data_IF_027476542917
#
_entry.id   IF_027476542917
#
_cell.length_a   1.000
_cell.length_b   1.000
_cell.length_c   1.000
_cell.angle_alpha   90.00
_cell.angle_beta   90.00
_cell.angle_gamma   90.00
#
_symmetry.space_group_name_H-M   'P 1'
#
loop_
_entity.id
_entity.type
_entity.pdbx_description
1 polymer ?
#
# COMPACT_ATOMS: atom_id res chain seq x y z
N UNK A 1 6.11 -25.92 -16.15
CA UNK A 1 4.83 -24.88 -16.89
C UNK A 1 4.58 -24.00 -15.83
N UNK A 2 5.40 -23.39 -14.42
CA UNK A 2 4.97 -22.08 -14.01
C UNK A 2 5.87 -21.01 -13.80
N UNK A 3 7.09 -21.30 -14.45
CA UNK A 3 8.19 -20.09 -14.68
C UNK A 3 7.55 -19.68 -16.37
N UNK A 4 7.46 -19.81 -17.02
CA UNK A 4 6.66 -19.46 -18.23
C UNK A 4 5.74 -18.69 -18.06
N UNK A 5 4.57 -18.98 -17.05
CA UNK A 5 3.39 -17.91 -17.04
C UNK A 5 3.99 -16.95 -16.24
N UNK A 6 4.73 -17.11 -15.62
CA UNK A 6 5.47 -15.69 -14.46
C UNK A 6 5.96 -14.81 -15.25
N UNK A 7 6.94 -15.65 -16.04
CA UNK A 7 7.59 -14.34 -17.35
C UNK A 7 6.40 -13.86 -18.28
N UNK A 8 5.58 -13.73 -18.57
CA UNK A 8 4.42 -13.72 -19.51
C UNK A 8 3.75 -12.70 -18.67
N UNK A 9 3.33 -13.13 -17.16
CA UNK A 9 2.86 -12.17 -16.61
C UNK A 9 3.13 -10.71 -16.02
N UNK A 10 4.58 -10.74 -16.08
CA UNK A 10 5.71 -9.81 -16.50
C UNK A 10 5.65 -9.19 -17.29
N UNK A 11 5.99 -9.67 -18.59
CA UNK A 11 6.23 -8.92 -19.87
C UNK A 11 4.59 -8.13 -19.73
N UNK A 12 3.42 -8.67 -19.17
CA UNK A 12 1.97 -8.05 -19.57
C UNK A 12 1.76 -6.96 -18.37
N UNK A 13 2.85 -6.80 -17.00
CA UNK A 13 2.91 -6.17 -16.23
C UNK A 13 3.89 -4.53 -16.55
N UNK A 14 4.97 -5.11 -17.43
CA UNK A 14 5.38 -3.89 -17.79
C UNK A 14 5.09 -3.74 -19.25
N UNK A 15 4.45 -4.00 -19.89
CA UNK A 15 3.58 -3.70 -20.84
C UNK A 15 2.28 -2.20 -20.41
N UNK A 16 1.61 -2.98 -18.99
CA UNK A 16 0.50 -2.11 -18.10
C UNK A 16 1.31 -1.09 -17.66
N UNK A 17 2.16 -1.47 -17.26
CA UNK A 17 3.11 -0.08 -16.48
C UNK A 17 3.44 1.33 -17.33
N UNK A 18 3.77 0.52 -18.69
CA UNK A 18 4.39 1.46 -19.67
C UNK A 18 2.65 2.02 -20.75
N UNK A 19 2.20 1.42 -20.81
CA UNK A 19 0.86 2.00 -21.53
C UNK A 19 0.64 3.00 -20.67
N UNK A 20 0.66 3.17 -19.62
CA UNK A 20 0.34 4.05 -18.95
C UNK A 20 0.63 5.23 -18.29
N UNK A 21 2.13 5.64 -19.31
CA UNK A 21 2.67 6.17 -18.64
C UNK A 21 2.05 7.88 -18.22
N UNK A 22 1.60 8.46 -18.39
CA UNK A 22 0.60 9.96 -17.68
C UNK A 22 0.40 9.78 -16.49
N UNK A 23 0.32 8.64 -15.44
CA UNK A 23 -0.13 8.35 -14.41
C UNK A 23 1.07 8.85 -13.62
N UNK A 24 2.24 8.59 -14.15
CA UNK A 24 3.67 7.99 -13.34
C UNK A 24 4.26 9.35 -13.66
N UNK A 25 3.20 10.54 -14.25
CA UNK A 25 4.01 12.25 -14.41
C UNK A 25 3.98 12.60 -13.43
N UNK A 26 2.89 12.44 -12.20
CA UNK A 26 2.33 13.21 -10.90
C UNK A 26 3.77 13.26 -10.06
N UNK A 27 3.38 14.42 -9.92
CA UNK A 27 4.52 15.60 -8.94
C UNK A 27 5.47 14.38 -7.75
N UNK A 28 5.10 13.51 -7.06
CA UNK A 28 5.60 12.67 -6.19
C UNK A 28 6.29 11.56 -7.32
N UNK A 29 6.16 10.98 -8.38
CA UNK A 29 7.06 10.01 -9.31
C UNK A 29 8.19 10.42 -9.78
N UNK A 30 7.81 12.45 -10.44
CA UNK A 30 8.70 13.11 -10.82
C UNK A 30 10.04 13.49 -9.58
N UNK A 31 9.43 13.96 -8.99
CA UNK A 31 10.53 14.24 -7.50
C UNK A 31 11.20 13.65 -6.80
N UNK A 32 10.62 11.94 -6.66
CA UNK A 32 11.17 10.93 -6.41
C UNK A 32 12.27 10.84 -7.20
N UNK A 33 12.00 10.33 -8.34
CA UNK A 33 12.94 9.95 -9.50
C UNK A 33 14.19 11.37 -9.37
N UNK A 34 14.02 12.28 -9.45
CA UNK A 34 14.69 13.43 -9.56
C UNK A 34 15.96 13.34 -8.78
N UNK A 35 15.49 13.03 -7.67
CA UNK A 35 16.33 12.93 -6.27
C UNK A 35 17.54 11.92 -6.40
N UNK A 36 16.62 10.79 -7.36
CA UNK A 36 17.61 9.97 -7.10
C UNK A 36 18.72 9.90 -8.15
N UNK A 37 18.20 10.82 -8.89
CA UNK A 37 19.29 10.73 -10.53
C UNK A 37 20.01 11.93 -10.07
N UNK A 38 19.74 12.28 -8.90
CA UNK A 38 20.64 13.35 -8.41
C UNK A 38 21.99 12.85 -7.91
N UNK A 39 22.18 11.19 -7.95
CA UNK A 39 23.42 11.04 -6.99
C UNK A 39 24.67 10.76 -7.75
N UNK A 40 24.36 10.33 -8.83
CA UNK A 40 25.30 10.58 -10.59
C UNK A 40 26.48 12.10 -10.12
N UNK A 41 25.42 12.81 -10.29
CA UNK A 41 25.80 14.61 -10.40
C UNK A 41 26.11 14.95 -8.63
N UNK A 42 25.95 14.18 -7.61
CA UNK A 42 26.49 14.43 -6.40
C UNK A 42 27.85 13.64 -6.29
N UNK A 43 27.98 12.39 -6.49
CA UNK A 43 29.56 11.73 -6.45
C UNK A 43 30.22 12.47 -7.57
N UNK A 44 29.75 12.72 -8.59
CA UNK A 44 30.94 14.14 -9.87
C UNK A 44 31.28 14.91 -8.69
N UNK A 45 30.29 15.66 -8.40
CA UNK A 45 31.04 16.92 -7.95
C UNK A 45 31.76 17.04 -6.73
N UNK A 46 31.48 15.56 -5.99
CA UNK A 46 32.16 15.58 -4.49
C UNK A 46 33.78 15.33 -4.87
N UNK A 47 33.49 14.01 -5.97
CA UNK A 47 34.69 13.50 -6.45
C UNK A 47 36.10 14.89 -7.11
N UNK A 48 35.35 15.59 -7.50
CA UNK A 48 35.91 16.68 -8.31
C UNK A 48 36.51 17.88 -7.50
N UNK A 49 35.77 17.88 -5.87
CA UNK A 49 36.07 18.48 -4.99
C UNK A 49 37.20 18.02 -4.29
N UNK A 50 37.12 16.73 -4.26
CA UNK A 50 38.15 15.90 -3.01
C UNK A 50 39.46 16.03 -3.93
N UNK A 51 39.13 15.25 -4.96
CA UNK A 51 40.70 15.49 -6.15
C UNK A 51 41.10 17.18 -6.32
N UNK A 52 41.01 18.02 -5.77
CA UNK A 52 41.49 19.74 -5.94
C UNK A 52 41.77 19.67 -4.40
N UNK A 53 41.43 19.13 -3.17
CA UNK A 53 42.13 19.29 -2.18
C UNK A 53 43.89 18.92 -1.95
N UNK A 54 44.62 19.60 -1.74
CA UNK A 54 45.77 19.36 -1.40
C UNK A 54 46.41 18.12 -0.79
N UNK A 55 45.45 17.93 0.25
CA UNK A 55 45.62 16.68 1.30
C UNK A 55 44.88 15.26 1.01
N UNK A 56 45.05 15.21 -0.32
CA UNK A 56 44.39 13.79 -1.04
C UNK A 56 45.29 13.28 -2.06
N UNK A 57 46.17 12.31 -1.65
CA UNK A 57 46.64 11.37 -2.48
C UNK A 57 45.95 10.83 -3.76
N UNK A 58 46.11 10.95 -4.92
CA UNK A 58 46.03 9.72 -5.99
C UNK A 58 45.22 8.84 -5.94
N UNK A 59 46.50 7.82 -4.78
CA UNK A 59 46.47 6.40 -4.17
C UNK A 59 44.68 6.36 -3.39
N UNK A 60 45.43 7.30 -2.44
CA UNK A 60 44.35 7.08 -1.67
C UNK A 60 42.70 7.37 -1.76
N UNK A 61 42.39 8.37 -2.68
CA UNK A 61 40.95 8.61 -3.56
C UNK A 61 41.17 7.30 -4.51
N UNK A 62 41.81 6.88 -5.21
CA UNK A 62 41.94 5.75 -5.75
C UNK A 62 40.81 4.33 -5.25
N UNK A 63 41.79 4.38 -4.04
CA UNK A 63 41.22 3.13 -3.41
C UNK A 63 39.50 3.28 -2.07
N UNK A 64 39.32 4.61 -2.47
CA UNK A 64 38.36 5.06 -1.88
C UNK A 64 36.92 5.17 -3.46
N UNK A 65 37.21 5.49 -4.37
CA UNK A 65 36.55 5.32 -5.36
C UNK A 65 36.15 3.49 -5.82
N UNK A 66 37.15 2.88 -5.87
CA UNK A 66 37.19 1.36 -5.49
C UNK A 66 36.27 0.71 -4.83
N UNK A 67 36.14 1.15 -3.32
CA UNK A 67 35.52 0.31 -2.48
C UNK A 67 33.93 1.25 -2.85
N UNK A 68 33.46 2.68 -3.13
CA UNK A 68 32.41 2.99 -3.16
C UNK A 68 31.73 2.48 -4.41
N UNK A 69 32.54 2.20 -5.55
CA UNK A 69 32.11 1.62 -6.55
C UNK A 69 31.61 -0.13 -6.46
N UNK A 70 32.13 -0.92 -5.42
CA UNK A 70 31.52 -1.85 -5.24
C UNK A 70 30.58 -2.32 -4.49
N UNK A 71 30.27 -0.80 -3.20
CA UNK A 71 29.10 -0.41 -2.65
C UNK A 71 28.25 -0.13 -3.88
N UNK A 72 28.28 0.33 -4.64
CA UNK A 72 27.09 1.29 -6.03
C UNK A 72 26.41 -0.15 -6.64
N UNK A 73 28.02 -1.21 -6.76
CA UNK A 73 26.95 -2.53 -7.25
C UNK A 73 26.13 -3.07 -6.79
N UNK A 74 26.84 -3.61 -5.35
CA UNK A 74 25.73 -4.20 -4.45
C UNK A 74 24.24 -3.60 -4.36
N UNK A 75 24.68 -2.13 -4.67
CA UNK A 75 22.98 -1.47 -4.06
C UNK A 75 22.43 -2.24 -4.93
N UNK A 76 22.87 -1.37 -6.63
CA UNK A 76 22.29 -1.53 -7.53
C UNK A 76 21.87 -3.61 -7.65
N UNK A 77 22.61 -4.55 -7.65
CA UNK A 77 21.94 -5.76 -7.48
C UNK A 77 21.54 -6.10 -6.98
N UNK A 78 21.68 -5.77 -5.27
CA UNK A 78 20.12 -6.07 -4.45
C UNK A 78 18.81 -5.44 -4.33
N UNK A 79 18.80 -4.02 -5.12
CA UNK A 79 18.06 -3.74 -5.96
C UNK A 79 17.14 -4.42 -7.14
N UNK A 80 17.98 -4.76 -8.16
CA UNK A 80 18.02 -5.13 -9.54
C UNK A 80 17.06 -6.45 -8.69
N UNK A 81 17.64 -7.83 -7.95
CA UNK A 81 17.22 -8.85 -7.35
C UNK A 81 16.18 -8.76 -6.89
N UNK A 82 15.84 -7.72 -5.65
CA UNK A 82 14.62 -7.47 -4.66
C UNK A 82 13.37 -7.09 -6.02
N UNK A 83 13.80 -6.23 -6.87
CA UNK A 83 13.10 -5.93 -8.12
C UNK A 83 11.90 -6.84 -8.78
N UNK A 84 12.84 -7.90 -9.11
CA UNK A 84 12.33 -9.14 -10.25
C UNK A 84 12.01 -10.09 -9.00
N UNK A 85 12.15 -10.58 -7.80
CA UNK A 85 11.90 -11.69 -7.07
C UNK A 85 10.49 -11.38 -6.26
N UNK A 86 10.45 -9.81 -6.30
CA UNK A 86 9.08 -9.30 -5.73
C UNK A 86 8.03 -8.14 -6.80
N UNK A 87 8.56 -8.26 -7.85
CA UNK A 87 7.77 -7.54 -8.94
C UNK A 87 6.25 -8.61 -9.17
N UNK A 88 6.06 -9.57 -8.72
CA UNK A 88 5.18 -10.57 -8.99
C UNK A 88 3.83 -10.95 -7.46
N UNK A 89 4.45 -9.72 -6.62
CA UNK A 89 3.84 -10.09 -5.09
C UNK A 89 3.00 -8.69 -4.84
N UNK A 90 3.17 -7.80 -5.70
CA UNK A 90 2.52 -6.58 -5.45
C UNK A 90 1.07 -6.76 -6.45
N UNK A 91 0.40 -6.40 -5.80
CA UNK A 91 -0.92 -6.54 -6.20
C UNK A 91 -1.27 -4.96 -7.52
N UNK A 92 -0.08 -3.90 -6.98
CA UNK A 92 -0.63 -2.80 -7.80
C UNK A 92 0.67 -2.31 -8.32
N UNK A 93 0.90 -1.85 -9.52
CA UNK A 93 2.11 -1.23 -9.82
C UNK A 93 2.51 0.38 -9.11
N UNK A 94 1.57 1.03 -8.52
CA UNK A 94 1.66 2.07 -7.67
C UNK A 94 2.45 1.36 -6.30
N UNK A 95 2.09 0.31 -5.93
CA UNK A 95 2.60 0.01 -4.64
C UNK A 95 3.95 -0.43 -4.94
N UNK A 96 4.24 -1.05 -6.32
CA UNK A 96 5.81 -1.96 -6.61
C UNK A 96 6.68 -0.63 -6.28
N UNK A 97 6.36 0.68 -6.93
CA UNK A 97 7.34 1.79 -7.64
C UNK A 97 7.60 1.92 -6.34
N UNK A 98 6.44 2.57 -5.17
CA UNK A 98 6.57 3.13 -4.38
C UNK A 98 7.88 2.58 -3.26
N UNK A 99 7.43 0.97 -3.25
CA UNK A 99 8.23 0.30 -2.40
C UNK A 99 9.79 0.64 -3.27
N UNK A 100 9.92 0.78 -4.29
CA UNK A 100 11.28 0.53 -5.63
C UNK A 100 11.96 1.96 -4.60
N UNK A 101 10.97 2.90 -4.78
CA UNK A 101 11.83 4.15 -4.46
C UNK A 101 12.29 4.34 -2.85
N UNK A 102 11.63 3.65 -2.30
CA UNK A 102 11.56 3.84 -0.60
C UNK A 102 13.48 2.92 -0.34
N UNK A 103 13.74 2.16 -1.08
CA UNK A 103 14.90 1.43 -0.95
C UNK A 103 15.62 1.51 -1.64
N UNK A 104 15.34 2.43 -3.23
CA UNK A 104 16.63 3.47 -3.89
C UNK A 104 17.02 4.26 -3.07
N UNK A 105 15.96 4.95 -1.89
CA UNK A 105 16.61 6.57 -1.32
C UNK A 105 17.46 5.77 -0.07
N UNK A 106 17.30 4.55 0.81
CA UNK A 106 17.92 3.90 1.35
C UNK A 106 19.21 3.29 0.64
N UNK A 107 19.27 2.37 0.05
CA UNK A 107 20.90 2.77 -0.82
C UNK A 107 21.37 3.73 -1.18
N UNK A 108 20.83 4.72 -1.46
CA UNK A 108 21.44 6.54 -2.20
C UNK A 108 21.87 6.73 -0.61
N UNK A 109 20.95 6.93 0.21
CA UNK A 109 21.96 7.44 1.82
C UNK A 109 23.00 6.62 2.16
N UNK A 110 22.97 5.43 1.97
CA UNK A 110 23.95 4.11 2.52
C UNK A 110 25.18 4.95 1.29
N UNK A 111 25.33 5.33 0.08
CA UNK A 111 26.28 5.60 -0.65
C UNK A 111 26.49 7.36 -0.49
N UNK A 112 25.99 7.83 0.39
CA UNK A 112 26.01 9.30 0.37
C UNK A 112 27.12 9.48 1.95
N UNK A 113 26.44 8.54 2.62
CA UNK A 113 27.53 8.06 3.53
C UNK A 113 29.07 7.95 3.32
N UNK A 114 29.16 6.88 2.52
CA UNK A 114 30.30 6.41 1.64
C UNK A 114 30.74 7.49 1.17
N UNK A 115 30.29 7.83 0.12
CA UNK A 115 30.51 9.19 -0.16
C UNK A 115 31.70 10.54 0.38
N UNK A 116 30.50 11.00 1.23
CA UNK A 116 31.17 12.16 2.35
C UNK A 116 29.73 12.44 3.64
N UNK A 117 30.08 12.56 4.44
CA UNK A 117 28.98 12.73 5.80
C UNK A 117 28.25 13.80 5.30
N UNK A 118 28.69 15.03 4.87
CA UNK A 118 28.04 16.21 4.24
C UNK A 118 26.66 15.84 3.47
N UNK A 119 27.36 15.00 2.15
CA UNK A 119 26.66 14.41 1.69
C UNK A 119 24.98 13.64 1.92
N UNK A 120 25.46 12.77 3.12
CA UNK A 120 24.52 12.09 3.64
C UNK A 120 23.46 12.76 4.13
N UNK A 121 24.05 13.73 5.40
CA UNK A 121 22.97 15.26 5.86
C UNK A 121 22.03 15.61 4.86
N UNK A 122 22.67 16.32 3.45
CA UNK A 122 21.81 16.91 3.03
C UNK A 122 20.77 15.52 2.02
N UNK A 123 21.38 14.71 1.67
CA UNK A 123 20.43 13.58 1.50
C UNK A 123 19.65 13.46 2.12
N UNK A 124 19.93 13.45 3.35
CA UNK A 124 18.94 13.34 4.39
C UNK A 124 17.54 14.19 4.81
N UNK A 125 17.98 15.28 4.70
CA UNK A 125 17.26 16.43 4.79
C UNK A 125 16.20 16.30 3.33
N UNK A 126 17.09 16.07 2.12
CA UNK A 126 15.97 16.67 1.09
C UNK A 126 14.90 15.35 0.89
N UNK A 127 15.47 13.75 1.49
CA UNK A 127 14.59 12.83 1.55
C UNK A 127 13.24 13.03 2.59
N UNK A 128 13.84 13.52 3.72
CA UNK A 128 12.79 13.87 4.61
C UNK A 128 11.63 15.02 4.23
N UNK A 129 12.27 16.30 3.31
CA UNK A 129 11.32 16.93 2.61
C UNK A 129 10.99 16.76 1.94
N UNK A 130 11.11 15.63 0.60
CA UNK A 130 10.37 15.20 0.16
C UNK A 130 9.12 14.02 0.59
N UNK A 131 9.09 13.50 1.69
CA UNK A 131 8.49 12.82 1.95
C UNK A 131 7.04 13.50 3.37
N UNK A 132 7.40 15.16 3.58
CA UNK A 132 6.92 15.84 3.91
C UNK A 132 5.55 16.49 2.72
N UNK A 133 6.47 17.03 2.14
CA UNK A 133 6.23 18.03 0.80
C UNK A 133 5.18 17.23 -0.04
N UNK A 134 5.50 15.67 -0.37
CA UNK A 134 5.07 14.98 -1.61
C UNK A 134 4.57 13.92 -1.15
N UNK A 135 3.51 13.54 -0.29
CA UNK A 135 3.05 12.63 0.03
C UNK A 135 2.52 11.88 -1.10
N UNK A 136 2.47 10.25 -1.15
CA UNK A 136 1.97 9.51 -2.14
C UNK A 136 0.83 9.53 -2.24
N UNK A 137 0.37 9.71 -3.68
CA UNK A 137 -0.95 10.15 -3.97
C UNK A 137 -1.80 8.86 -3.58
N UNK A 138 -3.42 9.15 -2.59
CA UNK A 138 -4.04 8.15 -2.55
C UNK A 138 -5.04 7.94 -3.33
N UNK A 139 -6.11 6.69 -3.92
CA UNK A 139 -6.85 6.43 -4.60
C UNK A 139 -7.75 7.12 -4.90
N UNK A 140 -8.22 8.01 -5.96
CA UNK A 140 -9.35 9.14 -6.14
C UNK A 140 -10.63 8.52 -7.19
N UNK A 141 -10.47 6.97 -7.50
CA UNK A 141 -11.16 6.44 -8.57
C UNK A 141 -12.74 6.10 -8.00
N UNK A 142 -13.65 6.21 -8.60
CA UNK A 142 -14.76 5.57 -8.03
C UNK A 142 -14.84 4.34 -6.88
N UNK A 143 -15.61 4.81 -5.86
CA UNK A 143 -15.26 4.12 -4.67
C UNK A 143 -16.88 3.85 -3.46
N UNK A 144 -17.50 3.05 -3.21
CA UNK A 144 -18.80 3.08 -2.02
C UNK A 144 -18.01 2.65 -0.81
N UNK A 145 -16.60 3.09 -0.44
CA UNK A 145 -16.70 2.90 0.92
C UNK A 145 -16.72 4.65 1.71
N UNK A 146 -17.44 3.83 2.90
CA UNK A 146 -17.24 5.28 4.01
C UNK A 146 -16.77 5.78 4.95
N UNK A 147 -16.83 7.12 5.10
CA UNK A 147 -15.47 6.74 6.13
C UNK A 147 -16.64 7.10 7.28
N UNK A 148 -15.94 6.53 8.29
CA UNK A 148 -16.16 6.90 9.68
C UNK A 148 -15.88 7.07 10.83
N UNK A 149 -16.67 8.09 11.25
CA UNK A 149 -15.72 8.60 12.63
C UNK A 149 -16.60 7.57 14.20
N UNK A 150 -15.86 8.20 15.17
CA UNK A 150 -15.86 7.23 16.34
C UNK A 150 -17.63 7.14 16.65
N UNK A 151 -18.32 8.17 16.14
CA UNK A 151 -19.92 8.16 16.53
C UNK A 151 -20.71 7.48 15.53
N UNK A 152 -20.15 7.91 14.19
CA UNK A 152 -20.75 7.28 12.76
C UNK A 152 -20.38 5.84 12.81
N UNK A 153 -19.34 5.25 13.49
CA UNK A 153 -19.11 3.97 13.59
C UNK A 153 -19.75 2.92 14.55
N UNK A 154 -20.05 3.48 15.67
CA UNK A 154 -21.14 2.73 16.91
C UNK A 154 -22.79 3.11 16.26
N UNK A 155 -22.84 3.93 15.89
CA UNK A 155 -24.83 3.99 15.49
C UNK A 155 -24.76 3.03 13.87
N UNK A 156 -24.04 2.78 13.29
CA UNK A 156 -24.29 2.39 11.72
C UNK A 156 -23.56 0.91 11.82
N UNK A 157 -22.49 0.85 12.79
CA UNK A 157 -21.79 -0.72 12.80
C UNK A 157 -22.40 -1.58 13.83
N UNK A 158 -22.13 -0.59 15.13
CA UNK A 158 -22.78 -1.95 16.19
C UNK A 158 -23.79 -1.50 17.01
N UNK A 159 -24.54 -0.39 16.87
CA UNK A 159 -25.86 -0.35 17.21
C UNK A 159 -26.84 -0.34 15.75
N UNK A 160 -26.72 -0.12 14.08
CA UNK A 160 -26.80 -0.64 13.28
C UNK A 160 -27.71 -2.29 12.86
N UNK A 161 -28.51 -1.72 11.76
CA UNK A 161 -29.60 -2.86 11.61
C UNK A 161 -28.65 -4.26 11.37
N UNK A 162 -29.12 -4.95 11.98
CA UNK A 162 -28.68 -6.73 11.99
C UNK A 162 -29.29 -7.16 10.33
N UNK A 163 -29.87 -7.01 9.54
CA UNK A 163 -29.46 -7.57 8.57
C UNK A 163 -28.43 -6.87 7.51
N UNK A 164 -27.80 -5.99 8.25
CA UNK A 164 -27.14 -5.34 7.14
C UNK A 164 -25.52 -5.40 7.55
N UNK A 165 -24.68 -5.78 7.00
CA UNK A 165 -22.96 -6.48 6.93
C UNK A 165 -22.55 -5.64 6.82
N UNK A 166 -21.11 -5.08 7.38
CA UNK A 166 -20.10 -3.98 6.74
C UNK A 166 -19.20 -5.01 7.34
N UNK A 167 -18.23 -4.53 5.92
CA UNK A 167 -16.81 -4.66 5.81
C UNK A 167 -16.11 -3.61 6.50
N UNK A 168 -15.73 -3.75 7.27
CA UNK A 168 -14.89 -1.85 7.80
C UNK A 168 -12.99 -2.27 7.54
N UNK A 169 -12.88 -0.99 7.23
CA UNK A 169 -11.22 -1.44 6.90
C UNK A 169 -10.62 -0.54 8.16
N UNK A 170 -9.97 -0.87 9.03
CA UNK A 170 -9.12 -0.48 9.91
C UNK A 170 -7.68 0.20 9.57
N UNK A 171 -7.75 1.40 9.49
CA UNK A 171 -6.31 1.72 8.63
C UNK A 171 -5.71 2.90 9.43
N UNK A 172 -4.38 3.42 9.21
CA UNK A 172 -3.93 4.69 9.40
C UNK A 172 -2.94 5.26 8.30
N UNK A 173 -3.34 6.44 7.93
CA UNK A 173 -2.53 7.42 7.43
C UNK A 173 -1.47 7.16 7.26
N UNK A 174 -0.40 7.41 7.83
CA UNK A 174 0.95 6.87 8.07
C UNK A 174 1.21 5.54 7.33
N UNK A 175 -0.26 4.30 7.41
CA UNK A 175 0.54 3.28 7.39
C UNK A 175 0.76 2.75 5.70
N UNK A 176 1.97 2.99 4.88
CA UNK A 176 1.97 3.00 3.68
C UNK A 176 1.15 1.25 3.18
N UNK A 177 1.46 0.06 4.02
CA UNK A 177 0.42 -0.91 3.84
C UNK A 177 -0.65 -0.17 3.53
N UNK A 178 -1.61 0.34 4.00
CA UNK A 178 -3.32 0.72 4.23
C UNK A 178 -3.09 1.27 2.74
N UNK A 179 -2.65 1.98 2.11
CA UNK A 179 -2.63 2.68 0.96
C UNK A 179 -2.54 1.75 0.01
N UNK A 180 -1.74 0.86 0.13
CA UNK A 180 -1.55 -0.12 -1.30
C UNK A 180 -3.28 -0.86 -1.94
N UNK A 181 -3.59 -1.07 -0.62
CA UNK A 181 -5.21 -1.53 -0.20
C UNK A 181 -6.34 -0.99 -0.67
N UNK A 182 -6.61 0.64 -0.59
CA UNK A 182 -7.12 1.35 -1.06
C UNK A 182 -7.72 1.01 -2.26
N UNK A 183 -7.22 1.05 -3.47
CA UNK A 183 -7.67 0.44 -5.05
C UNK A 183 -8.21 -1.06 -4.69
N UNK A 184 -7.51 -1.84 -4.26
CA UNK A 184 -8.74 -2.70 -3.70
C UNK A 184 -9.87 -2.81 -3.21
N UNK A 185 -9.71 -2.41 -2.30
CA UNK A 185 -10.95 -1.95 -1.29
C UNK A 185 -12.35 -1.58 -2.11
N UNK A 186 -11.74 -0.49 -2.89
CA UNK A 186 -12.85 0.28 -4.21
C UNK A 186 -13.31 -0.17 -4.57
N UNK A 187 -11.90 -1.66 -5.87
CA UNK A 187 -12.81 -2.38 -6.85
C UNK A 187 -13.86 -3.96 -5.60
N UNK A 188 -13.67 -3.30 -4.31
CA UNK A 188 -14.70 -4.49 -3.57
C UNK A 188 -15.96 -3.97 -3.27
N UNK A 189 -15.46 -3.28 -3.10
CA UNK A 189 -16.88 -1.81 -2.87
C UNK A 189 -17.79 -1.85 -3.86
N UNK A 190 -17.42 -1.58 -5.12
CA UNK A 190 -18.20 -1.15 -6.03
C UNK A 190 -18.97 -2.74 -6.69
N UNK A 191 -18.28 -3.32 -6.70
CA UNK A 191 -18.70 -4.82 -6.92
C UNK A 191 -19.78 -5.54 -5.84
N UNK A 192 -19.32 -5.21 -4.47
CA UNK A 192 -19.91 -6.57 -3.78
C UNK A 192 -21.18 -5.72 -2.65
N UNK A 193 -21.07 -4.28 -3.01
CA UNK A 193 -21.93 -3.41 -2.32
C UNK A 193 -23.38 -3.18 -2.41
N UNK A 194 -24.41 -4.02 -1.64
CA UNK A 194 -25.65 -4.20 -1.93
C UNK A 194 -26.38 -3.49 -0.52
N UNK A 195 -27.76 -3.94 -0.57
CA UNK A 195 -28.90 -3.18 0.31
C UNK A 195 -28.17 -3.56 2.17
N UNK A 196 -27.55 -5.06 1.75
CA UNK A 196 -27.52 -5.89 3.03
C UNK A 196 -25.85 -6.03 3.25
N UNK A 197 -25.02 -5.55 2.37
CA UNK A 197 -23.28 -5.55 2.52
C UNK A 197 -23.01 -4.41 1.96
N UNK A 198 -22.59 -3.31 3.11
CA UNK A 198 -21.99 -2.15 3.14
C UNK A 198 -19.95 -1.91 2.89
N UNK A 199 -19.83 -1.41 2.84
CA UNK A 199 -18.23 -1.52 3.13
C UNK A 199 -17.68 0.22 4.17
N UNK A 200 -17.17 0.38 4.66
CA UNK A 200 -16.20 1.44 5.45
C UNK A 200 -14.64 1.57 5.81
N UNK A 201 -14.32 2.23 6.60
CA UNK A 201 -13.08 2.25 6.51
C UNK A 201 -12.94 3.78 8.02
N UNK A 202 -11.97 3.37 8.80
CA UNK A 202 -11.83 4.10 9.91
C UNK A 202 -10.46 4.17 10.54
N UNK A 203 -10.05 5.75 11.10
CA UNK A 203 -8.66 5.36 10.90
C UNK A 203 -8.74 5.31 12.05
N UNK A 204 -7.79 4.50 12.76
CA UNK A 204 -7.42 3.86 14.28
C UNK A 204 -5.99 4.61 14.21
N UNK A 205 -5.38 5.32 13.07
CA UNK A 205 -4.23 6.52 13.97
C UNK A 205 -4.88 7.22 14.54
N UNK A 206 -5.76 7.90 13.98
CA UNK A 206 -6.42 9.26 14.93
C UNK A 206 -7.18 8.68 15.82
N UNK A 207 -7.95 7.75 15.95
CA UNK A 207 -8.44 7.62 17.08
C UNK A 207 -7.75 6.06 18.13
N UNK A 208 -6.88 6.05 18.53
CA UNK A 208 -6.23 4.54 18.93
C UNK A 208 -7.18 3.99 20.03
N UNK A 209 -8.13 4.76 20.95
CA UNK A 209 -9.18 4.22 21.78
C UNK A 209 -9.98 3.24 21.07
N UNK A 210 -10.25 3.54 19.59
CA UNK A 210 -10.95 2.82 19.32
C UNK A 210 -10.53 0.91 18.59
N UNK A 211 -8.91 1.39 18.17
CA UNK A 211 -7.68 0.91 17.84
C UNK A 211 -8.03 -0.20 19.03
N UNK A 212 -7.45 0.28 20.34
CA UNK A 212 -7.56 -0.30 21.76
C UNK A 212 -9.06 -1.71 21.69
N UNK A 213 -10.04 -0.92 21.67
CA UNK A 213 -11.37 -1.68 21.87
C UNK A 213 -11.91 -2.68 20.79
N UNK A 214 -11.63 -2.45 19.47
CA UNK A 214 -11.32 -3.95 18.35
C UNK A 214 -9.85 -4.76 18.46
N UNK A 215 -9.21 -4.75 19.52
CA UNK A 215 -7.79 -5.45 19.41
C UNK A 215 -7.13 -4.98 18.28
N UNK A 216 -6.53 -4.16 17.90
CA UNK A 216 -5.78 -3.88 16.27
C UNK A 216 -4.84 -2.53 17.01
N UNK A 217 -3.53 -3.07 17.06
CA UNK A 217 -2.60 -2.59 17.23
C UNK A 217 -2.21 -1.69 16.29
N UNK A 218 -1.88 -0.57 16.53
CA UNK A 218 -1.40 0.62 15.68
C UNK A 218 0.06 0.81 15.53
N UNK A 219 1.10 -0.52 16.16
CA UNK A 219 2.32 0.27 16.53
C UNK A 219 2.83 0.28 14.85
N UNK A 220 4.32 0.96 14.45
CA UNK A 220 4.56 0.97 13.15
C UNK A 220 5.40 -0.16 13.05
N UNK A 221 5.71 -1.03 13.58
CA UNK A 221 6.39 -2.63 14.26
C UNK A 221 4.90 -3.46 13.41
N UNK A 222 3.60 -3.55 14.11
CA UNK A 222 3.03 -4.22 14.02
C UNK A 222 2.42 -4.36 12.86
N UNK A 223 2.37 -5.86 12.50
CA UNK A 223 1.37 -6.41 10.98
C UNK A 223 0.41 -6.51 11.02
N UNK A 224 -0.48 -5.69 11.85
CA UNK A 224 -1.48 -5.57 11.87
C UNK A 224 -2.73 -4.53 10.95
N UNK A 225 -1.94 -3.89 10.68
CA UNK A 225 -2.22 -3.03 9.33
C UNK A 225 -2.01 -2.74 8.57
N UNK A 226 -3.35 -3.00 7.52
CA UNK A 226 -4.63 -2.72 7.45
C UNK A 226 -5.34 -4.24 8.29
N UNK A 227 -6.22 -3.96 8.85
CA UNK A 227 -7.16 -4.33 9.45
C UNK A 227 -8.80 -4.90 8.81
N UNK A 228 -9.12 -5.55 7.96
CA UNK A 228 -10.36 -5.70 7.20
C UNK A 228 -11.28 -6.54 8.41
N UNK A 229 -12.02 -6.05 8.83
CA UNK A 229 -13.11 -6.68 9.56
C UNK A 229 -14.48 -6.58 9.24
N UNK A 230 -15.44 -7.83 9.15
CA UNK A 230 -16.77 -7.84 8.75
C UNK A 230 -17.21 -8.03 9.93
N UNK A 231 -18.42 -6.98 10.06
CA UNK A 231 -19.25 -6.73 11.24
C UNK A 231 -21.29 -6.92 10.68
N UNK A 232 -21.94 -7.69 11.69
CA UNK A 232 -22.89 -8.11 11.34
C UNK A 232 -23.75 -8.39 12.54
N UNK A 233 -24.63 -6.90 12.71
CA UNK A 233 -25.83 -6.83 13.72
C UNK A 233 -24.89 -6.85 15.45
N UNK A 234 -24.11 -5.75 14.92
CA UNK A 234 -22.61 -5.52 16.33
C UNK A 234 -21.88 -5.84 16.43
N UNK A 235 -21.97 -7.69 15.91
CA UNK A 235 -20.86 -8.70 16.01
C UNK A 235 -20.00 -8.81 14.85
N UNK A 236 -18.74 -8.93 15.50
CA UNK A 236 -17.55 -9.22 14.52
C UNK A 236 -17.50 -10.75 14.11
N UNK A 237 -17.73 -11.16 12.84
CA UNK A 237 -17.82 -11.98 12.17
C UNK A 237 -16.58 -12.88 11.72
N UNK A 238 -15.99 -12.22 11.73
CA UNK A 238 -13.92 -12.82 10.73
C UNK A 238 -13.25 -11.11 10.62
N UNK A 239 -12.03 -11.55 10.94
CA UNK A 239 -11.02 -10.48 10.76
C UNK A 239 -9.81 -11.05 9.46
N UNK A 240 -9.12 -10.15 8.87
CA UNK A 240 -8.55 -10.88 8.35
C UNK A 240 -6.91 -8.87 8.07
N UNK A 241 -5.73 -9.38 8.88
CA UNK A 241 -5.14 -10.67 9.16
C UNK A 241 -5.72 -11.51 10.38
N UNK A 242 -5.51 -12.80 10.71
CA UNK A 242 -6.18 -13.45 11.40
C UNK A 242 -4.91 -13.41 13.09
N UNK A 243 -5.52 -13.45 13.71
CA UNK A 243 -4.82 -13.10 15.15
C UNK A 243 -4.83 -14.43 15.83
N UNK A 244 -3.90 -15.35 15.98
CA UNK A 244 -4.24 -16.60 16.21
C UNK A 244 -3.58 -16.30 18.08
N UNK A 245 -4.64 -17.17 18.72
CA UNK A 245 -4.33 -17.42 20.02
C UNK A 245 -2.70 -17.19 20.67
N UNK A 246 -2.38 -17.74 20.14
CA UNK A 246 -0.02 -17.23 20.31
C UNK A 246 -0.19 -15.78 20.80
N UNK A 247 -0.96 -15.11 19.76
CA UNK A 247 -0.40 -13.71 19.22
C UNK A 247 0.25 -13.57 18.25
N UNK A 248 0.51 -14.71 17.63
CA UNK A 248 0.66 -14.77 15.99
C UNK A 248 -0.25 -14.29 15.64
N UNK A 249 0.17 -13.38 14.11
CA UNK A 249 -0.59 -12.84 13.26
C UNK A 249 -0.37 -12.86 11.85
N UNK A 250 -1.60 -13.72 11.15
CA UNK A 250 -1.11 -14.52 9.34
C UNK A 250 -0.55 -13.26 8.74
N UNK A 251 0.21 -13.39 7.86
CA UNK A 251 0.32 -12.93 6.62
C UNK A 251 -0.46 -12.60 5.05
N UNK A 252 -1.29 -12.46 5.33
CA UNK A 252 -2.28 -12.51 4.17
C UNK A 252 -1.85 -12.03 2.82
N UNK A 253 -2.24 -12.46 1.89
CA UNK A 253 -1.77 -11.87 0.40
C UNK A 253 -3.15 -11.09 -0.21
N UNK A 254 -3.41 -9.92 0.19
CA UNK A 254 -4.57 -8.93 0.21
C UNK A 254 -4.56 -9.31 -1.11
N UNK A 255 -5.47 -10.00 -1.79
CA UNK A 255 -6.38 -10.06 -2.93
C UNK A 255 -7.54 -10.15 -3.19
N UNK A 256 -8.56 -9.32 -4.06
CA UNK A 256 -9.83 -10.06 -4.26
C UNK A 256 -10.65 -10.97 -3.57
N UNK A 257 -9.71 -12.48 -4.62
CA UNK A 257 -10.20 -13.10 -4.38
C UNK A 257 -10.09 -13.72 -2.84
N UNK A 258 -9.17 -13.53 -2.43
CA UNK A 258 -8.94 -13.55 -0.91
C UNK A 258 -10.38 -13.33 0.11
N UNK A 259 -9.99 -12.00 -0.54
CA UNK A 259 -10.72 -11.25 1.06
C UNK A 259 -12.48 -11.96 0.35
N UNK A 260 -12.70 -11.76 -0.91
CA UNK A 260 -14.15 -12.65 -1.64
C UNK A 260 -14.18 -13.89 -0.45
N UNK A 261 -13.22 -14.79 -0.71
CA UNK A 261 -13.69 -15.84 -0.03
C UNK A 261 -13.39 -15.96 1.55
N UNK A 262 -12.65 -15.31 2.17
CA UNK A 262 -12.81 -15.24 3.59
C UNK A 262 -14.12 -14.59 4.41
N UNK A 263 -14.97 -13.65 3.27
CA UNK A 263 -16.24 -13.03 3.92
C UNK A 263 -17.28 -13.42 3.26
N UNK A 264 -16.92 -14.29 2.25
CA UNK A 264 -18.12 -14.99 1.46
C UNK A 264 -18.82 -14.06 1.03
N UNK A 265 -18.14 -13.55 0.36
CA UNK A 265 -18.76 -11.84 -0.50
C UNK A 265 -19.79 -12.37 -1.42
N UNK A 266 -19.39 -13.15 -2.44
CA UNK A 266 -20.29 -14.06 -3.41
C UNK A 266 -21.21 -14.39 -2.99
N UNK A 267 -20.98 -15.16 -2.00
CA UNK A 267 -22.26 -15.74 -1.64
C UNK A 267 -23.24 -14.98 -1.06
N UNK A 268 -23.11 -14.09 -0.23
CA UNK A 268 -23.85 -12.58 0.16
C UNK A 268 -24.78 -12.04 -0.47
N UNK A 269 -23.66 -11.73 -1.36
CA UNK A 269 -24.31 -11.26 -3.00
C UNK A 269 -25.22 -11.69 -3.32
N UNK A 270 -25.04 -12.70 -4.06
CA UNK A 270 -26.60 -13.89 -4.78
C UNK A 270 -27.52 -13.67 -3.52
N UNK A 271 -27.50 -13.78 -2.50
CA UNK A 271 -28.43 -13.49 -1.37
C UNK A 271 -29.42 -12.69 -1.25
N UNK A 272 -28.54 -11.24 -1.28
CA UNK A 272 -29.10 -10.46 -1.53
C UNK A 272 -29.95 -9.75 -2.71
N UNK A 273 -29.23 -10.56 -4.36
CA UNK A 273 -29.86 -10.40 -5.43
C UNK A 273 -31.34 -11.33 -5.53
N UNK A 274 -30.99 -12.39 -4.76
CA UNK A 274 -32.58 -13.26 -4.87
C UNK A 274 -33.81 -12.58 -3.42
N UNK A 275 -33.02 -12.15 -3.07
CA UNK A 275 -33.88 -11.58 -2.18
C UNK A 275 -34.71 -10.20 -2.80
N UNK A 276 -33.99 -9.79 -3.28
CA UNK A 276 -34.47 -7.84 -4.05
C UNK A 276 -35.48 -8.44 -5.32
N UNK A 277 -35.00 -9.82 -5.88
CA UNK A 277 -36.16 -10.30 -7.32
C UNK A 277 -37.30 -10.50 -6.10
N UNK A 278 -37.28 -11.42 -5.19
CA UNK A 278 -38.48 -11.54 -4.14
C UNK A 278 -39.38 -10.34 -4.31
N UNK A 279 -38.80 -9.41 -3.79
CA UNK A 279 -39.49 -7.95 -3.00
C UNK A 279 -39.85 -7.46 -4.51
N UNK A 280 -39.56 -7.27 -5.62
CA UNK A 280 -40.03 -7.22 -6.56
C UNK A 280 -41.03 -7.88 -7.13
N UNK A 281 -41.41 -9.05 -7.13
CA UNK A 281 -42.43 -9.53 -7.74
C UNK A 281 -43.48 -9.88 -6.61
N UNK A 282 -43.23 -9.57 -5.38
CA UNK A 282 -44.12 -8.64 -4.14
C UNK A 282 -44.85 -7.39 -4.81
N UNK A 283 -43.96 -6.69 -5.25
CA UNK A 283 -44.59 -5.26 -5.39
C UNK A 283 -45.27 -5.29 -6.29
N UNK A 284 -44.70 -5.82 -7.58
CA UNK A 284 -45.64 -6.10 -8.80
C UNK A 284 -47.04 -6.63 -8.88
N UNK A 285 -46.89 -7.92 -8.01
CA UNK A 285 -48.31 -8.61 -7.49
C UNK A 285 -49.34 -7.37 -6.93
N UNK A 286 -49.09 -6.23 -5.81
CA UNK A 286 -49.68 -5.14 -5.08
C UNK A 286 -49.78 -4.56 -5.71
N UNK A 287 -49.36 -4.16 -6.83
CA UNK A 287 -49.65 -3.03 -7.81
C UNK A 287 -50.33 -3.50 -8.90
N UNK A 288 -50.80 -4.67 -9.27
CA UNK A 288 -51.76 -4.87 -10.34
C UNK A 288 -53.20 -5.06 -9.73
N UNK A 289 -53.15 -4.99 -8.64
CA UNK A 289 -55.03 -4.88 -7.89
C UNK A 289 -55.56 -4.31 -7.75
N UNK A 290 -54.74 -2.62 -8.18
CA UNK A 290 -55.74 -1.67 -8.47
C UNK A 290 -56.58 -1.53 -9.46
#
# INVERSE_FOLDING_TARGET
RRPRRAAADAMGLVERCLGASSRFLGAYYVLNAAVLLAYPALRFMTVARKSALPTVTPQSLGEALEELRGWEQRALGTLTLYGITKMYRFSTPDAFVSQMFILAKVAMLVLCWKLDTAAFVWGLVAVAALFVSVPQPEYEGPTKVEYFTPGSFQDLVVDGRADCGWVVQFYAGWAHSCRHIEPLMAALSNKYSSKDLRFGKLDVGRWPHLAEKHKVSVGVTSKQLPTIALFQGGDELGRIPHVFEDGKISKPRFTEKHIAACFELDKRLKRSEAAAHAAAGKAKKAGGAQ
#
